data_IF_637258715252
#
_entry.id   IF_637258715252
#
_cell.length_a   1.000
_cell.length_b   1.000
_cell.length_c   1.000
_cell.angle_alpha   90.00
_cell.angle_beta   90.00
_cell.angle_gamma   90.00
#
_symmetry.space_group_name_H-M   'P 1'
#
loop_
_entity.id
_entity.type
_entity.pdbx_description
1 polymer ?
#
# COMPACT_ATOMS: atom_id res chain seq x y z
N UNK A 1 6.76 -1.28 -17.65
CA UNK A 1 7.28 -2.35 -16.88
C UNK A 1 7.30 -3.91 -17.52
N UNK A 2 6.18 -4.33 -18.26
CA UNK A 2 5.65 -5.76 -18.32
C UNK A 2 6.18 -5.75 -19.84
N UNK A 3 6.44 -5.07 -20.71
CA UNK A 3 7.15 -4.87 -22.16
C UNK A 3 8.19 -6.11 -22.07
N UNK A 4 9.66 -5.93 -20.98
CA UNK A 4 10.54 -6.29 -20.30
C UNK A 4 9.99 -8.19 -20.56
N UNK A 5 9.22 -8.23 -20.17
CA UNK A 5 8.73 -9.91 -20.03
C UNK A 5 8.61 -10.39 -21.48
N UNK A 6 7.54 -9.30 -22.10
CA UNK A 6 7.39 -9.75 -23.58
C UNK A 6 8.31 -9.87 -24.38
N UNK A 7 9.39 -9.01 -24.39
CA UNK A 7 11.09 -9.17 -25.08
C UNK A 7 11.73 -10.53 -24.80
N UNK A 8 11.71 -11.22 -23.44
CA UNK A 8 12.40 -11.84 -23.10
C UNK A 8 11.66 -12.94 -23.16
N UNK A 9 10.19 -13.49 -22.76
CA UNK A 9 9.99 -14.28 -22.81
C UNK A 9 8.43 -14.35 -24.00
N UNK A 10 7.46 -14.00 -23.61
CA UNK A 10 6.14 -13.59 -24.78
C UNK A 10 5.33 -12.66 -24.29
N UNK A 11 4.36 -12.59 -25.22
CA UNK A 11 3.03 -11.79 -24.58
C UNK A 11 2.26 -12.44 -23.59
N UNK A 12 2.29 -14.01 -23.83
CA UNK A 12 1.00 -14.74 -22.48
C UNK A 12 2.35 -13.65 -20.92
N UNK A 13 3.30 -14.35 -21.02
CA UNK A 13 4.22 -13.94 -19.62
C UNK A 13 3.78 -12.44 -19.14
N UNK A 14 3.85 -11.46 -20.52
CA UNK A 14 3.57 -9.90 -19.61
C UNK A 14 2.05 -10.14 -19.52
N UNK A 15 1.29 -10.93 -19.69
CA UNK A 15 -0.19 -10.70 -19.33
C UNK A 15 -0.56 -11.52 -18.27
N UNK A 16 0.44 -12.47 -17.85
CA UNK A 16 0.15 -13.05 -16.72
C UNK A 16 0.46 -12.16 -15.41
N UNK A 17 2.02 -11.58 -15.47
CA UNK A 17 2.40 -10.36 -14.92
C UNK A 17 1.42 -9.33 -14.76
N UNK A 18 1.05 -8.71 -15.67
CA UNK A 18 -0.17 -7.58 -15.97
C UNK A 18 -1.31 -7.86 -15.11
N UNK A 19 -1.88 -9.25 -14.96
CA UNK A 19 -2.83 -9.97 -14.11
C UNK A 19 -2.47 -9.72 -12.73
N UNK A 20 -1.60 -10.53 -12.76
CA UNK A 20 -0.96 -10.42 -11.00
C UNK A 20 -0.92 -8.71 -10.62
N UNK A 21 -0.28 -7.74 -10.85
CA UNK A 21 -0.53 -6.64 -10.70
C UNK A 21 -1.57 -5.74 -10.45
N UNK A 22 -2.68 -6.46 -11.41
CA UNK A 22 -4.19 -6.32 -11.31
C UNK A 22 -5.21 -6.10 -9.98
N UNK A 23 -4.38 -8.13 -9.20
CA UNK A 23 -4.68 -8.57 -8.60
C UNK A 23 -3.47 -7.88 -7.25
N UNK A 24 -3.01 -7.85 -7.11
CA UNK A 24 -1.96 -7.09 -6.21
C UNK A 24 -2.56 -5.52 -5.89
N UNK A 25 -2.62 -4.93 -6.96
CA UNK A 25 -3.19 -3.29 -7.06
C UNK A 25 -4.44 -3.50 -6.28
N UNK A 26 -5.49 -4.13 -6.78
CA UNK A 26 -7.29 -4.31 -5.87
C UNK A 26 -6.79 -4.80 -4.37
N UNK A 27 -6.27 -5.46 -4.39
CA UNK A 27 -5.42 -5.89 -2.39
C UNK A 27 -5.06 -4.84 -2.15
N UNK A 28 -3.92 -4.07 -2.20
CA UNK A 28 -3.36 -2.88 -1.76
C UNK A 28 -4.13 -1.74 -1.89
N UNK A 29 -5.09 -1.25 -3.38
CA UNK A 29 -5.86 -0.31 -2.83
C UNK A 29 -7.14 -0.49 -2.24
N UNK A 30 -7.38 -1.67 -1.91
CA UNK A 30 -9.04 -1.41 -1.46
C UNK A 30 -8.41 -2.10 0.25
N UNK A 31 -7.35 -2.31 0.64
CA UNK A 31 -6.88 -2.27 2.36
C UNK A 31 -6.67 -0.84 2.28
N UNK A 32 -6.00 0.22 1.39
CA UNK A 32 -6.40 1.56 1.55
C UNK A 32 -7.76 2.46 1.81
N UNK A 33 -8.47 1.71 1.06
CA UNK A 33 -9.69 2.66 0.43
C UNK A 33 -10.55 1.78 2.15
N UNK A 34 -10.49 0.97 3.07
CA UNK A 34 -10.86 0.92 4.11
C UNK A 34 -10.49 1.15 4.97
N UNK A 35 -8.92 1.63 5.00
CA UNK A 35 -8.50 2.79 6.04
C UNK A 35 -9.22 3.92 5.77
N UNK A 36 -9.12 4.81 4.79
CA UNK A 36 -10.21 5.97 5.12
C UNK A 36 -11.31 5.87 4.96
N UNK A 37 -12.39 4.34 4.62
CA UNK A 37 -13.24 4.59 5.03
C UNK A 37 -13.58 4.71 6.97
N UNK A 38 -13.11 3.99 7.25
CA UNK A 38 -12.44 4.15 8.99
C UNK A 38 -12.82 5.13 9.17
N UNK A 39 -11.81 6.21 9.30
CA UNK A 39 -11.71 7.47 8.94
C UNK A 39 -12.98 8.74 8.58
N UNK A 40 -13.54 8.23 7.40
CA UNK A 40 -14.83 9.09 6.90
C UNK A 40 -15.66 8.83 7.91
N UNK A 41 -16.23 7.59 8.31
CA UNK A 41 -17.13 6.76 9.29
C UNK A 41 -16.99 7.49 10.40
N UNK A 42 -15.84 7.60 11.03
CA UNK A 42 -15.71 8.09 12.49
C UNK A 42 -16.11 9.60 12.05
N UNK A 43 -15.88 10.37 11.25
CA UNK A 43 -16.31 11.85 10.99
C UNK A 43 -17.66 12.44 10.38
N UNK A 44 -18.20 11.42 9.84
CA UNK A 44 -19.87 11.44 9.56
C UNK A 44 -20.52 10.83 10.60
N UNK A 45 -20.67 9.58 10.72
CA UNK A 45 -21.58 8.78 11.66
C UNK A 45 -20.79 8.57 13.20
N UNK A 46 -19.55 9.29 13.83
CA UNK A 46 -18.86 9.10 15.05
C UNK A 46 -18.69 8.03 15.75
N UNK A 47 -18.80 6.96 14.85
CA UNK A 47 -18.60 5.16 15.15
C UNK A 47 -17.81 4.24 13.93
N UNK A 48 -17.12 2.94 14.04
CA UNK A 48 -16.81 2.00 13.12
C UNK A 48 -17.80 1.00 13.01
N UNK A 49 -19.31 1.07 13.06
CA UNK A 49 -20.17 0.52 12.47
C UNK A 49 -19.72 -0.46 10.95
N UNK A 50 -20.07 -1.76 11.10
CA UNK A 50 -20.04 -2.57 9.82
C UNK A 50 -20.93 -1.91 8.39
N UNK A 51 -22.02 -0.91 9.01
CA UNK A 51 -22.86 -0.52 7.82
C UNK A 51 -21.98 1.07 7.62
N UNK A 52 -22.03 1.97 8.48
CA UNK A 52 -21.30 2.71 7.85
C UNK A 52 -20.02 2.81 7.36
N UNK A 53 -18.91 1.95 7.92
CA UNK A 53 -17.75 1.91 6.88
C UNK A 53 -18.11 1.30 5.57
N UNK A 54 -19.19 0.58 5.25
CA UNK A 54 -19.41 0.34 4.24
C UNK A 54 -20.28 1.54 3.56
N UNK A 55 -20.90 2.35 3.96
CA UNK A 55 -21.48 3.80 3.52
C UNK A 55 -20.19 4.83 2.82
N UNK A 56 -19.30 4.48 4.02
CA UNK A 56 -18.23 5.55 4.18
C UNK A 56 -17.18 5.15 2.83
N UNK A 57 -17.22 4.10 2.87
CA UNK A 57 -16.41 3.02 1.40
C UNK A 57 -17.23 3.40 0.14
N UNK A 58 -18.28 3.15 0.07
CA UNK A 58 -18.92 4.12 -1.42
C UNK A 58 -18.82 4.72 -1.74
N UNK A 59 -19.16 6.17 -0.39
CA UNK A 59 -19.19 7.49 -1.24
C UNK A 59 -17.95 7.64 -1.27
N UNK A 60 -16.65 7.68 -0.71
CA UNK A 60 -14.97 7.54 -0.99
C UNK A 60 -14.75 6.75 -2.81
N UNK A 61 -15.55 5.55 -3.13
CA UNK A 61 -15.59 5.58 -4.62
C UNK A 61 -16.33 6.05 -5.04
N UNK A 62 -17.39 6.40 -4.77
CA UNK A 62 -18.27 7.42 -6.21
C UNK A 62 -17.49 8.68 -6.18
N UNK A 63 -17.26 9.53 -5.46
CA UNK A 63 -16.33 10.71 -5.55
C UNK A 63 -15.22 10.54 -6.49
N UNK A 64 -14.28 8.95 -5.72
CA UNK A 64 -12.70 8.54 -6.80
C UNK A 64 -13.15 8.78 -8.12
N UNK A 65 -14.36 8.04 -8.43
CA UNK A 65 -15.17 7.26 -9.69
C UNK A 65 -15.11 8.83 -10.92
N UNK A 66 -15.97 9.77 -10.09
CA UNK A 66 -15.72 11.37 -10.53
C UNK A 66 -15.20 12.29 -10.70
N UNK A 67 -14.18 12.29 -10.23
CA UNK A 67 -12.76 12.56 -9.88
C UNK A 67 -11.84 12.23 -11.15
N UNK A 68 -11.84 10.90 -11.52
CA UNK A 68 -10.93 10.13 -12.10
C UNK A 68 -11.08 10.04 -13.77
N UNK A 69 -12.92 10.44 -13.53
CA UNK A 69 -13.53 10.20 -15.15
C UNK A 69 -12.98 11.83 -15.95
N UNK A 70 -12.79 13.09 -14.85
CA UNK A 70 -13.77 14.35 -15.58
C UNK A 70 -11.93 14.20 -15.64
N UNK A 71 -10.77 14.31 -14.55
CA UNK A 71 -9.89 15.37 -14.01
C UNK A 71 -8.68 14.85 -15.57
N UNK A 72 -8.71 13.59 -15.70
CA UNK A 72 -7.11 12.83 -15.93
C UNK A 72 -6.27 12.85 -15.67
N UNK A 73 -5.07 12.20 -15.80
CA UNK A 73 -3.55 12.26 -15.42
C UNK A 73 -3.24 13.09 -14.68
N UNK A 74 -3.19 14.63 -15.86
CA UNK A 74 -2.53 15.59 -15.29
C UNK A 74 -3.54 16.31 -14.30
N UNK A 75 -4.73 16.62 -14.14
CA UNK A 75 -5.68 16.59 -13.26
C UNK A 75 -5.22 15.67 -11.57
N UNK A 76 -5.10 14.78 -11.98
CA UNK A 76 -4.57 13.79 -10.57
C UNK A 76 -3.50 13.99 -10.22
N UNK A 77 -2.27 14.56 -11.16
CA UNK A 77 -0.78 14.69 -10.22
C UNK A 77 -1.56 16.05 -9.39
N UNK A 78 -1.90 16.73 -10.29
CA UNK A 78 -1.77 18.05 -9.33
C UNK A 78 -2.70 18.97 -7.87
N UNK A 79 -3.69 17.52 -8.18
CA UNK A 79 -4.93 16.92 -6.91
C UNK A 79 -3.94 16.32 -6.12
N UNK A 80 -2.60 15.14 -6.19
CA UNK A 80 -2.03 14.80 -5.70
C UNK A 80 -0.94 15.34 -4.26
N UNK A 81 -0.50 16.54 -5.31
CA UNK A 81 0.14 17.67 -4.79
C UNK A 81 -0.86 18.55 -3.54
N UNK A 82 -2.22 18.91 -4.22
CA UNK A 82 -2.72 19.89 -2.90
C UNK A 82 -2.76 18.97 -1.88
N UNK A 83 -3.22 17.75 -2.33
CA UNK A 83 -3.73 16.67 -1.30
C UNK A 83 -2.40 16.26 0.11
N UNK A 84 -1.30 16.56 -0.84
CA UNK A 84 0.30 16.18 0.16
C UNK A 84 0.03 17.63 1.02
N UNK A 85 0.46 18.33 0.40
CA UNK A 85 0.19 20.06 1.24
C UNK A 85 -0.77 19.86 2.57
N UNK A 86 -2.10 19.62 2.29
CA UNK A 86 -3.15 19.55 3.20
C UNK A 86 -2.82 18.61 4.25
N UNK A 87 -2.84 17.15 3.66
CA UNK A 87 -2.74 16.35 5.07
C UNK A 87 -1.32 16.15 5.38
N UNK A 88 -0.04 16.94 5.33
CA UNK A 88 0.99 17.61 6.11
C UNK A 88 1.21 18.72 6.91
N UNK A 89 -0.21 19.14 6.56
CA UNK A 89 -0.62 20.77 7.29
C UNK A 89 -1.51 20.48 8.05
N UNK A 90 -1.91 19.41 8.11
CA UNK A 90 -3.32 18.63 9.18
C UNK A 90 -2.42 17.60 9.74
N UNK A 91 -1.67 17.41 9.23
CA UNK A 91 -0.24 16.44 10.60
C UNK A 91 0.56 17.47 11.32
N UNK A 92 1.27 18.42 10.96
CA UNK A 92 1.43 19.36 11.60
C UNK A 92 0.99 20.33 12.41
N UNK A 93 -0.04 20.59 12.33
CA UNK A 93 -1.29 21.09 13.15
C UNK A 93 -1.80 20.32 14.25
N UNK A 94 -2.09 18.98 14.05
CA UNK A 94 -2.15 17.76 15.12
C UNK A 94 -0.98 17.98 15.77
N UNK A 95 0.30 17.76 15.14
CA UNK A 95 1.23 17.72 16.76
C UNK A 95 1.53 19.45 17.02
N UNK A 96 1.56 20.45 16.72
CA UNK A 96 1.40 21.45 17.55
C UNK A 96 0.39 21.29 18.74
N UNK A 97 -0.58 20.75 18.13
CA UNK A 97 -2.19 21.06 19.26
C UNK A 97 -1.26 20.10 19.94
N UNK A 98 -0.66 18.55 20.16
CA UNK A 98 -0.60 17.93 21.30
C UNK A 98 0.49 18.41 21.86
N UNK A 99 1.22 19.06 21.69
CA UNK A 99 2.54 19.85 21.98
C UNK A 99 2.45 20.69 22.85
N UNK A 100 0.71 21.79 22.94
CA UNK A 100 0.57 22.76 23.44
C UNK A 100 -0.46 22.29 24.35
N UNK A 101 -1.14 21.12 24.65
CA UNK A 101 -2.31 20.30 25.19
C UNK A 101 -1.51 19.33 26.21
N UNK A 102 0.12 19.01 25.82
CA UNK A 102 0.56 18.31 26.78
C UNK A 102 1.52 18.96 27.65
N UNK A 103 0.93 19.46 29.12
CA UNK A 103 1.67 20.03 30.31
C UNK A 103 3.11 20.39 30.63
N UNK A 104 3.46 18.64 30.08
CA UNK A 104 5.19 18.23 31.01
C UNK A 104 5.90 19.23 29.51
N UNK A 105 6.96 19.48 30.75
CA UNK A 105 7.79 19.85 29.41
C UNK A 105 8.87 18.77 28.33
N UNK A 106 9.58 19.31 27.28
CA UNK A 106 10.06 18.30 26.73
C UNK A 106 11.05 17.15 27.30
N UNK A 107 11.64 17.06 28.44
CA UNK A 107 12.90 16.53 28.72
C UNK A 107 11.77 15.19 29.70
N UNK A 108 10.78 15.89 29.80
CA UNK A 108 9.87 14.83 31.14
C UNK A 108 9.25 13.78 29.71
N UNK A 109 8.21 14.17 28.85
CA UNK A 109 8.24 13.91 27.69
C UNK A 109 8.95 12.41 27.62
N UNK A 110 10.24 12.94 27.12
CA UNK A 110 11.12 12.06 26.80
C UNK A 110 11.85 11.18 27.19
N UNK A 111 12.09 11.37 28.78
CA UNK A 111 11.85 10.33 30.14
C UNK A 111 10.85 9.36 30.14
N UNK A 112 9.21 10.34 29.73
CA UNK A 112 8.34 9.12 29.82
C UNK A 112 8.18 7.93 28.64
N UNK A 113 8.58 8.41 27.39
CA UNK A 113 8.69 7.75 26.00
C UNK A 113 10.05 6.39 26.04
N UNK A 114 11.09 6.83 26.73
CA UNK A 114 12.21 6.17 27.07
C UNK A 114 11.82 4.95 28.63
N UNK A 115 11.40 4.91 29.52
CA UNK A 115 10.56 4.47 30.14
C UNK A 115 9.32 4.39 30.34
N UNK A 116 8.92 3.84 29.00
CA UNK A 116 7.29 3.36 29.44
C UNK A 116 6.70 2.82 30.33
N UNK A 117 5.85 2.89 31.12
CA UNK A 117 4.82 1.38 32.40
C UNK A 117 4.88 0.04 31.45
N UNK A 118 4.88 -0.41 30.34
CA UNK A 118 5.03 -1.11 29.86
C UNK A 118 6.20 -2.01 29.64
N UNK A 119 7.63 -1.53 30.07
CA UNK A 119 8.80 -1.46 30.12
C UNK A 119 9.73 -1.61 28.82
N UNK A 120 8.62 -0.84 27.95
CA UNK A 120 9.58 -0.85 26.22
C UNK A 120 10.14 0.33 26.45
N UNK A 121 11.25 0.49 25.76
CA UNK A 121 11.95 1.75 25.38
C UNK A 121 11.13 2.28 23.81
N UNK A 122 9.89 3.42 24.16
CA UNK A 122 9.60 3.99 22.50
C UNK A 122 10.20 4.51 21.18
N UNK A 123 11.29 4.92 22.62
CA UNK A 123 12.21 6.07 21.55
C UNK A 123 13.25 5.09 20.78
N UNK A 124 13.33 4.12 20.65
CA UNK A 124 14.05 2.60 20.65
C UNK A 124 14.44 2.82 18.91
N UNK A 125 14.90 3.05 18.05
CA UNK A 125 15.08 3.34 16.31
C UNK A 125 15.51 1.87 16.02
N UNK A 126 16.64 1.03 16.64
CA UNK A 126 16.82 -0.21 15.91
C UNK A 126 16.44 -1.33 16.92
N UNK A 127 15.52 -2.08 16.13
CA UNK A 127 15.30 -3.26 17.40
C UNK A 127 16.03 -4.56 16.34
N UNK A 128 17.54 -4.58 17.06
CA UNK A 128 18.20 -5.82 16.65
C UNK A 128 18.32 -7.41 17.19
N UNK A 129 17.23 -7.46 17.32
CA UNK A 129 16.53 -8.54 17.77
C UNK A 129 16.55 -9.59 16.50
N UNK A 130 16.61 -11.24 16.52
CA UNK A 130 16.55 -12.10 15.82
C UNK A 130 15.27 -12.81 15.87
N UNK A 131 14.03 -11.95 16.03
CA UNK A 131 12.66 -12.14 16.09
C UNK A 131 11.93 -11.90 14.81
N UNK A 132 12.08 -13.39 14.26
CA UNK A 132 10.78 -13.52 12.88
C UNK A 132 9.42 -13.26 12.75
N UNK A 133 9.15 -13.05 13.94
CA UNK A 133 7.57 -12.36 14.32
C UNK A 133 7.39 -11.23 14.27
N UNK A 134 8.23 -10.32 14.52
CA UNK A 134 8.74 -8.93 14.79
C UNK A 134 8.57 -8.25 13.21
N UNK A 135 7.63 -7.46 12.50
CA UNK A 135 8.46 -6.86 11.08
C UNK A 135 8.86 -5.83 11.26
N UNK A 136 9.17 -5.06 12.09
CA UNK A 136 10.07 -3.93 11.60
C UNK A 136 11.97 -4.26 13.03
N UNK A 137 12.31 -5.27 12.86
CA UNK A 137 13.21 -5.50 13.21
C UNK A 137 14.17 -4.79 11.95
N UNK A 138 15.81 -4.49 12.12
CA UNK A 138 16.85 -3.92 11.72
C UNK A 138 16.79 -5.40 10.19
N UNK A 139 16.82 -6.60 10.53
CA UNK A 139 16.24 -7.80 9.87
C UNK A 139 15.64 -7.44 8.88
N UNK A 140 14.24 -7.49 9.27
CA UNK A 140 13.24 -7.80 8.51
C UNK A 140 13.37 -6.34 7.73
N UNK A 141 13.99 -5.41 8.17
CA UNK A 141 14.22 -3.61 7.25
C UNK A 141 14.96 -3.88 6.12
N UNK A 142 16.05 -4.47 5.88
CA UNK A 142 17.26 -4.61 5.45
C UNK A 142 16.86 -5.68 4.30
N UNK A 143 15.77 -6.51 4.65
CA UNK A 143 15.41 -7.73 3.66
C UNK A 143 14.30 -7.66 2.96
N UNK A 144 13.21 -7.66 3.92
CA UNK A 144 11.67 -7.97 3.36
C UNK A 144 10.91 -6.14 3.19
N UNK A 145 11.25 -5.39 4.11
CA UNK A 145 10.75 -3.89 3.71
C UNK A 145 11.66 -3.40 2.36
N UNK A 146 12.77 -4.08 2.09
CA UNK A 146 13.63 -3.13 1.20
C UNK A 146 13.33 -3.90 -0.27
N UNK A 147 12.93 -5.25 -0.39
CA UNK A 147 11.89 -5.83 -1.61
C UNK A 147 10.67 -5.44 -1.46
N UNK A 148 9.82 -5.27 -0.27
CA UNK A 148 8.75 -4.59 -0.85
C UNK A 148 8.66 -2.97 -1.44
N UNK A 149 10.24 -2.77 -1.14
CA UNK A 149 10.39 -0.89 -1.90
C UNK A 149 10.35 -1.22 -2.91
N UNK A 150 11.44 -2.01 -3.08
CA UNK A 150 12.06 -2.74 -4.63
C UNK A 150 10.49 -3.13 -5.45
N UNK A 151 9.86 -3.91 -5.01
CA UNK A 151 8.59 -4.04 -5.49
C UNK A 151 7.98 -2.80 -5.78
N UNK A 152 7.45 -1.73 -5.07
CA UNK A 152 6.34 -0.90 -5.48
C UNK A 152 7.09 0.10 -6.44
N UNK A 153 8.52 0.15 -5.89
CA UNK A 153 8.94 1.47 -7.07
C UNK A 153 9.51 1.05 -8.81
N UNK A 154 9.83 -0.10 -8.78
CA UNK A 154 10.54 -0.69 -10.01
C UNK A 154 9.30 -1.61 -10.77
N UNK A 155 7.95 -1.94 -10.16
CA UNK A 155 7.49 -3.16 -10.51
C UNK A 155 5.49 -2.17 -10.89
N UNK A 156 5.46 -1.67 -10.00
CA UNK A 156 4.20 -0.59 -9.72
C UNK A 156 3.96 0.11 -11.18
N UNK A 157 2.70 -0.10 -12.04
CA UNK A 157 2.69 0.94 -12.83
C UNK A 157 2.30 2.28 -12.37
N UNK A 158 1.75 2.66 -11.04
CA UNK A 158 1.74 3.61 -10.81
C UNK A 158 2.83 4.47 -10.66
N UNK A 159 3.70 4.16 -9.78
CA UNK A 159 5.11 5.05 -10.09
C UNK A 159 5.38 5.14 -11.09
N UNK A 160 5.67 4.34 -12.41
CA UNK A 160 5.97 4.14 -13.65
C UNK A 160 5.55 5.11 -14.39
N UNK A 161 4.25 5.53 -14.47
CA UNK A 161 3.71 6.73 -15.19
C UNK A 161 4.01 7.78 -14.75
N UNK A 162 4.47 7.83 -13.57
CA UNK A 162 4.60 9.05 -13.27
C UNK A 162 6.11 9.65 -13.26
N UNK A 163 6.87 8.58 -13.25
CA UNK A 163 8.21 8.08 -13.73
C UNK A 163 8.69 8.96 -14.99
N UNK A 164 7.38 8.11 -16.11
CA UNK A 164 7.61 8.11 -17.73
C UNK A 164 7.02 9.39 -17.82
N UNK A 165 6.35 10.27 -16.85
CA UNK A 165 5.84 11.50 -17.22
C UNK A 165 7.04 12.83 -17.33
N UNK A 166 8.25 12.31 -16.43
CA UNK A 166 9.59 13.44 -16.92
C UNK A 166 9.95 13.63 -18.22
N UNK A 167 10.57 14.46 -18.19
CA UNK A 167 11.68 15.03 -19.71
C UNK A 167 12.14 13.80 -19.97
N UNK A 168 13.19 13.19 -18.77
CA UNK A 168 13.95 12.37 -19.30
C UNK A 168 14.09 11.46 -18.52
N UNK A 169 15.16 10.06 -18.53
CA UNK A 169 15.55 9.57 -17.50
C UNK A 169 16.11 9.83 -16.31
N UNK A 170 16.86 10.79 -16.43
CA UNK A 170 17.52 11.63 -15.45
C UNK A 170 16.74 12.21 -14.35
N UNK A 171 15.70 13.08 -14.99
CA UNK A 171 14.93 13.74 -14.27
C UNK A 171 13.73 12.77 -13.38
N UNK A 172 13.37 11.86 -13.85
CA UNK A 172 12.75 10.70 -13.15
C UNK A 172 13.80 9.48 -12.31
N UNK A 173 14.74 9.51 -12.58
CA UNK A 173 15.43 9.37 -11.52
C UNK A 173 16.14 10.31 -9.74
N UNK A 174 15.91 11.72 -9.84
CA UNK A 174 16.11 12.95 -9.04
C UNK A 174 14.80 12.73 -8.62
N UNK A 175 13.47 12.79 -9.26
CA UNK A 175 12.09 12.48 -8.86
C UNK A 175 12.19 11.28 -7.75
N UNK A 176 12.78 10.03 -8.28
CA UNK A 176 12.18 9.05 -6.85
C UNK A 176 13.13 9.20 -6.25
N UNK A 177 14.57 9.49 -6.02
CA UNK A 177 15.37 9.36 -4.95
C UNK A 177 15.08 10.66 -4.20
N UNK A 178 14.02 11.99 -4.41
CA UNK A 178 13.60 12.89 -3.62
C UNK A 178 12.88 12.69 -3.11
N UNK A 179 11.53 11.80 -3.75
CA UNK A 179 10.49 11.21 -3.35
C UNK A 179 10.82 9.93 -1.90
N UNK A 180 12.19 9.54 -1.45
CA UNK A 180 12.76 8.56 -1.29
C UNK A 180 12.76 9.63 0.10
N UNK A 181 13.96 10.63 0.16
CA UNK A 181 14.23 11.48 1.15
C UNK A 181 13.25 12.43 1.78
N UNK A 182 12.46 12.92 0.98
CA UNK A 182 11.26 13.53 1.35
C UNK A 182 10.18 12.57 2.88
N UNK A 183 10.00 11.24 2.36
CA UNK A 183 9.31 9.87 2.94
C UNK A 183 9.90 10.18 4.36
N UNK A 184 11.19 10.44 4.73
CA UNK A 184 12.11 10.18 6.21
C UNK A 184 11.25 11.43 6.70
N UNK A 185 11.02 12.90 6.71
CA UNK A 185 10.70 13.38 7.77
C UNK A 185 9.16 13.24 7.76
N UNK A 186 8.83 12.77 6.89
CA UNK A 186 7.00 12.49 7.12
C UNK A 186 6.72 11.54 7.92
N UNK A 187 7.70 10.19 7.77
CA UNK A 187 7.25 9.06 8.61
C UNK A 187 7.93 9.59 9.95
N UNK A 188 9.13 10.40 10.26
CA UNK A 188 9.28 10.90 11.47
C UNK A 188 7.84 11.67 12.34
N UNK A 189 7.48 12.73 11.46
CA UNK A 189 6.52 13.42 11.90
C UNK A 189 5.05 12.70 12.31
N UNK A 190 4.91 11.47 11.66
CA UNK A 190 3.93 10.44 12.07
C UNK A 190 3.73 10.36 13.42
N UNK A 191 5.44 9.16 13.36
CA UNK A 191 5.94 8.78 14.65
C UNK A 191 5.77 9.59 16.11
N UNK A 192 6.07 11.06 15.97
CA UNK A 192 6.09 11.93 17.27
C UNK A 192 4.93 11.92 17.09
N UNK A 193 3.76 11.91 16.25
CA UNK A 193 2.27 12.34 16.46
C UNK A 193 1.72 10.82 17.57
N UNK A 194 2.35 9.61 17.00
CA UNK A 194 1.70 8.50 17.83
C UNK A 194 2.89 8.72 19.08
N UNK A 195 4.08 9.03 19.63
CA UNK A 195 4.17 9.02 20.54
C UNK A 195 3.66 9.80 21.27
N UNK A 196 3.24 10.97 21.36
CA UNK A 196 2.58 12.09 21.97
C UNK A 196 1.52 11.66 22.09
N UNK A 197 0.51 11.37 21.11
CA UNK A 197 -1.34 10.54 21.18
C UNK A 197 -0.82 9.39 22.80
N UNK A 198 0.26 8.38 22.67
CA UNK A 198 0.61 7.92 23.65
C UNK A 198 0.86 8.12 25.01
N UNK A 199 1.53 9.05 25.06
CA UNK A 199 1.28 10.11 26.32
C UNK A 199 0.32 10.97 26.67
N UNK A 200 -0.21 11.51 25.82
CA UNK A 200 -1.80 12.13 25.88
C UNK A 200 -3.05 11.15 26.63
N UNK A 201 -3.02 9.89 26.19
CA UNK A 201 -3.92 9.24 26.20
C UNK A 201 -3.41 8.11 27.27
N UNK A 202 -2.17 7.48 27.60
CA UNK A 202 -1.70 6.05 28.68
C UNK A 202 -0.46 7.20 29.69
N UNK A 203 -0.73 8.57 29.82
CA UNK A 203 -0.28 9.06 31.12
C UNK A 203 -0.70 9.82 31.74
N UNK A 204 -1.45 9.40 32.58
CA UNK A 204 -2.08 10.55 33.58
C UNK A 204 -1.52 11.24 34.03
N UNK A 205 0.00 10.88 34.68
CA UNK A 205 0.96 11.51 35.67
C UNK A 205 1.52 12.78 34.77
N UNK A 206 1.38 12.71 33.39
CA UNK A 206 2.25 14.02 33.08
C UNK A 206 1.13 14.76 32.26
N UNK A 207 -0.01 14.22 32.39
CA UNK A 207 -1.53 15.02 31.92
C UNK A 207 -1.75 15.84 32.82
N UNK A 208 -1.54 15.61 34.54
CA UNK A 208 -2.27 16.20 35.62
C UNK A 208 -3.71 15.93 35.87
N UNK A 209 -4.35 15.13 34.98
CA UNK A 209 -6.17 14.62 34.65
C UNK A 209 -6.15 13.23 33.87
N UNK A 210 -6.51 12.52 34.42
CA UNK A 210 -7.21 11.15 33.89
C UNK A 210 -7.85 11.65 32.50
N UNK A 211 -6.96 11.87 31.04
CA UNK A 211 -7.89 12.43 29.80
C UNK A 211 -8.15 10.41 29.12
N UNK A 212 -8.92 10.04 30.20
CA UNK A 212 -9.97 8.74 29.43
C UNK A 212 -10.06 8.96 27.72
N UNK A 213 -9.10 8.23 27.46
CA UNK A 213 -9.83 8.21 25.90
C UNK A 213 -11.36 7.94 26.12
N UNK A 214 -12.18 8.98 25.31
CA UNK A 214 -13.77 9.58 25.81
C UNK A 214 -14.33 8.17 24.87
N UNK A 215 -15.09 7.72 25.86
CA UNK A 215 -15.96 6.57 25.41
C UNK A 215 -16.35 6.50 24.42
N UNK A 216 -16.73 7.01 23.74
CA UNK A 216 -17.49 7.92 21.92
C UNK A 216 -16.72 6.54 21.26
N UNK A 217 -15.31 5.81 21.66
CA UNK A 217 -15.50 4.91 20.04
C UNK A 217 -14.87 3.42 20.77
N UNK A 218 -15.51 3.24 21.75
CA UNK A 218 -15.58 2.16 22.30
C UNK A 218 -13.92 1.81 22.38
N UNK A 219 -13.18 1.87 22.62
CA UNK A 219 -11.47 1.20 22.94
C UNK A 219 -10.88 0.55 21.85
N UNK A 220 -11.55 0.96 20.62
CA UNK A 220 -11.01 0.53 19.30
C UNK A 220 -9.48 1.02 18.93
N UNK A 221 -8.20 0.48 19.05
CA UNK A 221 -7.02 1.34 19.15
C UNK A 221 -6.63 1.99 17.97
N UNK A 222 -7.53 1.70 16.58
CA UNK A 222 -7.80 1.77 15.25
C UNK A 222 -8.26 3.88 15.44
N UNK A 223 -9.10 3.86 16.27
CA UNK A 223 -9.70 5.06 16.53
C UNK A 223 -8.84 6.42 17.15
N UNK A 224 -7.44 6.16 17.72
CA UNK A 224 -6.87 6.88 18.94
C UNK A 224 -7.17 8.14 17.98
N UNK A 225 -6.37 8.52 17.05
CA UNK A 225 -5.80 9.52 16.34
C UNK A 225 -7.28 10.46 15.91
N UNK A 226 -7.98 9.65 15.50
CA UNK A 226 -9.31 10.35 15.03
C UNK A 226 -10.47 11.04 15.86
N UNK A 227 -10.00 10.06 17.10
CA UNK A 227 -10.56 10.43 18.60
C UNK A 227 -9.83 12.30 19.16
N UNK A 228 -8.73 12.18 18.95
CA UNK A 228 -8.16 12.94 19.11
C UNK A 228 -8.53 14.32 18.02
N UNK A 229 -8.44 14.60 16.59
CA UNK A 229 -9.10 15.27 15.74
C UNK A 229 -9.98 15.57 16.03
N UNK A 230 -11.23 15.12 16.57
CA UNK A 230 -12.72 15.54 16.69
C UNK A 230 -12.98 15.76 18.06
N UNK A 231 -12.16 15.57 18.98
CA UNK A 231 -12.35 15.73 20.59
C UNK A 231 -11.48 17.24 20.59
N UNK A 232 -10.41 17.27 20.20
CA UNK A 232 -9.51 18.19 20.74
C UNK A 232 -8.98 19.55 19.93
N UNK A 233 -8.87 19.54 19.08
CA UNK A 233 -8.90 20.03 17.80
C UNK A 233 -10.39 21.19 17.74
N UNK A 234 -10.26 22.35 17.51
CA UNK A 234 -11.30 23.27 17.97
C UNK A 234 -12.10 23.65 16.17
N UNK A 235 -13.36 22.94 16.31
CA UNK A 235 -14.50 23.03 14.63
C UNK A 235 -13.56 23.38 13.48
N UNK A 236 -13.14 24.64 13.52
CA UNK A 236 -12.76 25.43 11.99
C UNK A 236 -11.41 24.27 11.55
N UNK A 237 -10.18 24.68 12.46
CA UNK A 237 -8.79 23.68 12.26
C UNK A 237 -9.31 22.53 12.12
N UNK A 238 -10.09 21.60 12.81
CA UNK A 238 -10.94 20.08 12.65
C UNK A 238 -11.13 19.87 11.49
N UNK A 239 -11.58 20.65 10.60
CA UNK A 239 -12.41 20.71 9.03
C UNK A 239 -11.32 20.35 8.72
N UNK A 240 -10.04 21.28 8.46
CA UNK A 240 -8.93 21.34 7.67
C UNK A 240 -8.12 19.62 7.83
N UNK A 241 -8.08 19.19 9.53
CA UNK A 241 -7.50 18.48 9.53
C UNK A 241 -7.95 17.04 8.81
N UNK A 242 -9.66 17.10 8.93
CA UNK A 242 -10.23 16.03 8.57
C UNK A 242 -10.19 15.79 6.70
N UNK A 243 -10.21 17.00 6.15
CA UNK A 243 -9.97 16.79 4.62
C UNK A 243 -8.36 16.44 4.13
N UNK A 244 -7.53 16.82 4.67
CA UNK A 244 -6.02 16.35 5.28
C UNK A 244 -6.12 14.60 5.35
N UNK A 245 -6.89 14.44 6.11
CA UNK A 245 -7.27 12.59 6.28
C UNK A 245 -8.00 12.12 5.06
N UNK A 246 -8.64 12.65 4.68
CA UNK A 246 -9.73 12.14 3.62
C UNK A 246 -8.23 12.50 2.39
N UNK A 247 -7.90 13.18 2.07
CA UNK A 247 -6.79 13.63 1.07
C UNK A 247 -6.22 12.74 0.73
N UNK A 248 -5.27 12.00 1.85
CA UNK A 248 -4.43 11.26 2.19
C UNK A 248 -4.99 9.85 1.68
N UNK A 249 -6.05 9.58 1.07
CA UNK A 249 -7.16 8.26 1.20
C UNK A 249 -7.16 7.97 -0.27
N UNK A 250 -6.60 9.13 -1.01
CA UNK A 250 -7.08 8.93 -2.69
C UNK A 250 -6.38 7.71 -3.09
N UNK A 251 -7.63 6.92 -3.90
CA UNK A 251 -7.92 5.75 -4.81
C UNK A 251 -7.40 6.66 -6.22
N UNK A 252 -7.22 7.77 -6.66
CA UNK A 252 -7.42 8.24 -8.00
C UNK A 252 -6.31 7.21 -9.28
N UNK A 253 -5.24 7.81 -9.10
CA UNK A 253 -3.78 7.68 -9.44
C UNK A 253 -4.22 6.05 -9.57
N UNK A 254 -4.33 5.11 -8.51
CA UNK A 254 -4.46 3.94 -8.86
C UNK A 254 -5.30 2.78 -10.00
N UNK A 255 -6.57 3.65 -9.77
CA UNK A 255 -7.68 3.74 -10.66
C UNK A 255 -7.12 3.92 -12.30
N UNK A 256 -6.16 5.27 -12.27
CA UNK A 256 -5.93 5.67 -13.95
C UNK A 256 -4.89 4.39 -14.68
N UNK A 257 -4.19 4.20 -13.28
CA UNK A 257 -2.95 3.16 -13.57
C UNK A 257 -3.57 1.51 -14.00
N UNK A 258 -4.50 1.17 -13.00
CA UNK A 258 -4.71 0.14 -13.28
C UNK A 258 -6.08 -0.32 -14.87
N UNK A 259 -6.65 0.96 -15.19
CA UNK A 259 -7.36 0.87 -15.98
C UNK A 259 -6.61 0.60 -17.44
N UNK A 260 -5.05 1.30 -17.24
CA UNK A 260 -4.56 1.58 -18.60
C UNK A 260 -3.59 0.35 -18.72
N UNK A 261 -3.90 -0.95 -17.67
CA UNK A 261 -2.96 -2.08 -17.83
C UNK A 261 -3.93 -2.72 -18.50
N UNK A 262 -5.43 -2.71 -18.01
CA UNK A 262 -6.74 -3.36 -18.81
C UNK A 262 -6.82 -3.02 -19.74
N UNK A 263 -6.57 -2.01 -20.18
CA UNK A 263 -6.57 -1.74 -21.67
C UNK A 263 -5.55 -1.83 -22.72
N UNK A 264 -4.12 -1.52 -22.32
CA UNK A 264 -2.97 -2.05 -23.15
C UNK A 264 -2.59 -3.25 -23.40
N UNK A 265 -2.94 -4.07 -21.92
CA UNK A 265 -2.64 -5.17 -21.88
C UNK A 265 -3.53 -6.45 -21.99
N UNK A 266 -4.62 -6.22 -22.04
CA UNK A 266 -5.87 -7.01 -22.35
C UNK A 266 -6.66 -6.62 -23.31
N UNK A 267 -7.14 -5.31 -23.08
CA UNK A 267 -8.61 -5.10 -24.36
C UNK A 267 -8.32 -4.93 -26.04
N UNK A 268 -6.65 -3.98 -25.46
CA UNK A 268 -6.34 -3.71 -27.20
C UNK A 268 -5.67 -4.73 -27.52
N UNK A 269 -4.93 -5.72 -27.41
CA UNK A 269 -5.00 -6.73 -28.13
C UNK A 269 -5.41 -7.90 -28.22
N UNK A 270 -6.63 -8.05 -27.77
CA UNK A 270 -7.73 -8.72 -27.72
C UNK A 270 -8.64 -8.40 -29.24
N UNK A 271 -9.04 -6.88 -29.40
CA UNK A 271 -9.18 -6.59 -30.33
C UNK A 271 -8.82 -6.24 -31.79
N UNK A 272 -7.20 -6.21 -31.72
CA UNK A 272 -6.51 -6.28 -32.59
C UNK A 272 -6.66 -7.97 -33.45
N UNK A 273 -6.70 -8.68 -32.37
CA UNK A 273 -6.99 -10.31 -32.80
C UNK A 273 -8.31 -10.55 -33.14
N UNK A 274 -8.94 -9.61 -33.44
CA UNK A 274 -10.65 -9.85 -33.88
C UNK A 274 -10.70 -9.07 -35.17
N UNK A 275 -9.88 -8.18 -35.50
CA UNK A 275 -9.22 -7.48 -36.31
C UNK A 275 -10.58 -6.72 -36.23
N UNK A 276 -11.00 -5.76 -35.33
CA UNK A 276 -11.69 -4.59 -35.06
C UNK A 276 -11.49 -3.21 -35.21
N UNK A 277 -12.06 -2.11 -35.90
CA UNK A 277 -11.30 -0.94 -36.00
C UNK A 277 -10.96 -1.02 -34.35
N UNK A 278 -9.85 0.11 -34.09
CA UNK A 278 -9.93 0.41 -32.60
C UNK A 278 -9.93 2.43 -33.07
N UNK A 279 -11.19 2.56 -32.90
CA UNK A 279 -11.44 4.38 -32.96
C UNK A 279 -10.73 4.73 -31.68
N UNK A 280 -9.96 5.77 -31.83
CA UNK A 280 -9.53 6.00 -30.57
C UNK A 280 -10.71 6.59 -28.97
N UNK A 281 -11.64 7.10 -29.50
CA UNK A 281 -13.00 7.35 -28.60
C UNK A 281 -13.44 5.66 -28.06
N UNK A 282 -13.28 4.89 -29.07
CA UNK A 282 -13.54 3.78 -28.51
C UNK A 282 -12.83 3.08 -27.51
N UNK A 283 -11.58 3.45 -27.28
CA UNK A 283 -10.21 2.88 -26.07
C UNK A 283 -10.68 3.77 -24.91
N UNK A 284 -10.78 5.13 -25.22
CA UNK A 284 -11.28 6.20 -24.32
C UNK A 284 -12.14 5.61 -23.46
N UNK A 285 -13.51 5.42 -24.19
CA UNK A 285 -14.52 4.41 -23.55
C UNK A 285 -14.45 2.90 -22.79
N UNK A 286 -13.70 2.36 -23.55
CA UNK A 286 -13.04 1.05 -22.84
C UNK A 286 -12.38 1.34 -21.40
N UNK A 287 -11.66 2.31 -21.14
CA UNK A 287 -10.85 2.63 -20.49
C UNK A 287 -11.72 3.45 -19.00
N UNK A 288 -12.76 4.39 -19.26
CA UNK A 288 -13.38 4.55 -18.55
C UNK A 288 -15.07 3.52 -17.65
N UNK A 289 -14.89 2.73 -18.65
CA UNK A 289 -15.18 1.56 -18.15
C UNK A 289 -14.74 0.45 -17.32
N UNK A 290 -13.46 0.46 -17.72
CA UNK A 290 -12.42 -0.29 -17.26
C UNK A 290 -12.18 0.18 -15.30
N UNK A 291 -12.13 1.78 -15.22
CA UNK A 291 -12.13 2.27 -14.52
C UNK A 291 -13.22 2.35 -13.80
N UNK A 292 -14.90 1.99 -14.08
CA UNK A 292 -15.67 1.56 -13.06
C UNK A 292 -15.90 0.18 -12.59
N UNK A 293 -15.61 -1.03 -13.27
CA UNK A 293 -15.44 -1.90 -13.00
C UNK A 293 -14.60 -2.25 -11.68
N UNK A 294 -13.14 -1.49 -11.98
CA UNK A 294 -11.96 -1.30 -11.15
C UNK A 294 -12.49 -1.10 -9.47
N UNK A 295 -12.83 -0.13 -9.83
CA UNK A 295 -13.88 0.72 -8.21
C UNK A 295 -14.72 0.15 -7.98
N UNK A 296 -15.71 -0.44 -8.61
CA UNK A 296 -16.39 -1.89 -8.09
C UNK A 296 -15.88 -2.95 -7.34
N UNK A 297 -14.44 -3.15 -7.63
CA UNK A 297 -13.70 -4.52 -7.20
C UNK A 297 -12.83 -3.63 -6.04
N UNK A 298 -12.28 -2.44 -6.17
CA UNK A 298 -12.10 -2.07 -5.21
C UNK A 298 -13.25 -1.63 -3.87
N UNK A 299 -13.89 -1.58 -3.99
CA UNK A 299 -15.14 -1.36 -2.85
C UNK A 299 -15.71 -2.86 -2.17
N UNK A 300 -15.65 -3.66 -3.48
CA UNK A 300 -15.61 -5.18 -3.05
C UNK A 300 -14.66 -5.44 -1.47
N UNK A 301 -13.47 -5.50 -2.28
CA UNK A 301 -12.24 -5.58 -1.61
C UNK A 301 -12.24 -4.67 -0.38
N UNK A 302 -12.30 -3.48 0.18
CA UNK A 302 -12.43 -2.65 1.31
C UNK A 302 -13.17 -3.33 1.94
N UNK A 303 -14.62 -3.64 1.73
CA UNK A 303 -15.39 -4.68 2.50
C UNK A 303 -14.62 -5.63 2.85
N UNK A 304 -14.42 -6.61 2.01
CA UNK A 304 -13.27 -8.25 2.44
C UNK A 304 -12.28 -7.52 3.57
N UNK A 305 -11.46 -6.66 2.98
CA UNK A 305 -10.79 -6.03 4.35
C UNK A 305 -11.20 -6.08 5.84
N UNK A 306 -12.88 -5.14 5.75
CA UNK A 306 -12.89 -4.53 6.91
C UNK A 306 -13.31 -6.36 7.69
N UNK A 307 -13.53 -7.02 6.78
CA UNK A 307 -13.93 -8.55 7.98
C UNK A 307 -12.84 -9.34 8.07
N UNK A 308 -11.92 -9.21 7.18
CA UNK A 308 -10.43 -9.68 7.65
C UNK A 308 -9.76 -9.72 8.22
N UNK A 309 -9.72 -7.77 8.09
CA UNK A 309 -8.91 -7.38 9.38
C UNK A 309 -9.06 -8.05 11.21
N UNK A 310 -10.77 -7.91 11.28
CA UNK A 310 -11.03 -8.03 12.27
C UNK A 310 -11.06 -9.48 12.93
N UNK A 311 -10.99 -10.83 11.79
CA UNK A 311 -10.58 -11.88 11.99
C UNK A 311 -9.07 -12.14 12.28
N UNK A 312 -8.01 -11.29 11.70
CA UNK A 312 -6.84 -11.66 11.77
C UNK A 312 -6.12 -10.96 13.00
N UNK A 313 -6.68 -9.98 13.64
CA UNK A 313 -6.73 -9.47 14.90
C UNK A 313 -4.96 -8.56 14.84
N UNK A 314 -5.07 -7.98 13.30
CA UNK A 314 -3.24 -7.69 13.39
C UNK A 314 -2.95 -6.25 12.98
N UNK A 315 -2.68 -5.22 13.58
CA UNK A 315 -2.25 -3.96 13.60
C UNK A 315 -2.22 -3.60 12.34
N UNK A 316 -3.28 -2.29 12.01
CA UNK A 316 -3.65 -1.81 11.00
C UNK A 316 -2.51 -1.71 9.79
N UNK A 317 -1.40 -1.12 10.03
CA UNK A 317 -0.40 -0.98 9.16
C UNK A 317 0.40 -2.47 8.89
N UNK A 318 0.40 -3.44 9.70
CA UNK A 318 0.97 -4.55 9.40
C UNK A 318 -0.28 -5.30 8.31
N UNK A 319 -0.92 -4.99 8.49
CA UNK A 319 -2.24 -5.52 7.83
C UNK A 319 -2.28 -5.20 6.59
N UNK A 320 -2.37 -4.42 6.51
CA UNK A 320 -2.13 -3.22 4.74
C UNK A 320 -0.99 -3.75 3.97
N UNK A 321 0.46 -3.56 4.78
CA UNK A 321 1.48 -4.06 4.10
C UNK A 321 1.47 -5.16 3.94
N UNK A 322 1.40 -6.33 4.84
CA UNK A 322 0.71 -7.91 4.39
C UNK A 322 0.30 -8.17 3.35
N UNK A 323 -1.08 -7.48 3.23
CA UNK A 323 -1.66 -7.49 1.83
C UNK A 323 -1.13 -7.48 0.72
N UNK A 324 -0.02 -6.62 0.78
CA UNK A 324 0.33 -5.95 -0.66
C UNK A 324 1.39 -7.39 -1.35
N UNK A 325 2.09 -8.06 -0.15
CA UNK A 325 3.10 -8.86 -0.19
C UNK A 325 2.49 -9.94 -1.22
N UNK A 326 1.09 -10.49 -1.21
CA UNK A 326 0.65 -11.52 -2.04
C UNK A 326 1.03 -11.46 -3.42
N UNK A 327 1.04 -10.55 -4.24
CA UNK A 327 1.42 -9.77 -5.39
C UNK A 327 2.78 -9.87 -5.89
N UNK A 328 3.28 -8.97 -4.81
CA UNK A 328 4.81 -8.44 -5.34
C UNK A 328 5.65 -10.06 -4.87
N UNK A 329 5.24 -10.66 -4.02
CA UNK A 329 6.16 -11.92 -3.83
C UNK A 329 6.60 -12.57 -5.26
N UNK A 330 5.38 -13.12 -6.18
CA UNK A 330 5.87 -13.64 -7.35
C UNK A 330 6.16 -12.23 -8.24
N UNK A 331 5.76 -11.35 -8.30
CA UNK A 331 6.40 -10.69 -9.40
C UNK A 331 7.67 -10.05 -8.85
N UNK A 332 8.65 -9.94 -7.73
CA UNK A 332 9.87 -10.03 -7.76
C UNK A 332 10.48 -11.21 -8.14
N UNK A 333 10.12 -11.96 -7.71
CA UNK A 333 10.91 -13.71 -7.99
C UNK A 333 10.82 -13.48 -9.52
N UNK A 334 9.87 -13.09 -10.41
CA UNK A 334 9.86 -13.30 -11.89
C UNK A 334 11.38 -12.19 -12.41
N UNK A 335 11.18 -10.75 -11.76
CA UNK A 335 11.82 -10.10 -12.03
C UNK A 335 13.44 -10.10 -11.78
N UNK A 336 13.65 -10.50 -10.96
CA UNK A 336 14.74 -11.18 -9.99
C UNK A 336 15.11 -12.18 -11.60
N UNK A 337 14.45 -13.16 -11.55
CA UNK A 337 15.01 -14.02 -12.35
C UNK A 337 15.48 -13.92 -13.75
N UNK A 338 14.63 -12.32 -14.27
CA UNK A 338 14.95 -11.86 -15.65
C UNK A 338 15.79 -11.37 -15.11
N UNK A 339 16.13 -10.40 -14.32
CA UNK A 339 17.07 -9.68 -13.39
C UNK A 339 18.63 -9.93 -13.79
N UNK A 340 18.61 -11.52 -12.88
CA UNK A 340 20.16 -12.05 -12.29
C UNK A 340 20.53 -12.62 -12.72
N UNK A 341 19.46 -13.85 -14.01
CA UNK A 341 19.95 -15.18 -15.07
C UNK A 341 19.18 -15.28 -16.30
N UNK A 342 19.82 -15.79 -17.16
CA UNK A 342 19.19 -16.09 -18.31
C UNK A 342 18.51 -17.39 -18.33
N UNK A 343 17.58 -18.06 -17.68
CA UNK A 343 16.93 -18.99 -17.11
C UNK A 343 15.03 -18.48 -17.67
N UNK A 344 14.38 -18.71 -17.53
CA UNK A 344 13.18 -18.80 -17.17
C UNK A 344 12.42 -19.25 -18.74
N UNK A 345 10.97 -19.16 -18.79
CA UNK A 345 10.37 -20.02 -20.06
C UNK A 345 8.88 -19.75 -19.25
N UNK A 346 7.94 -19.37 -20.41
CA UNK A 346 7.00 -18.76 -20.65
C UNK A 346 5.66 -19.49 -19.47
N UNK A 347 5.28 -20.83 -18.76
CA UNK A 347 5.27 -21.56 -18.31
C UNK A 347 5.95 -21.38 -16.85
N UNK A 348 7.34 -21.39 -16.63
CA UNK A 348 7.39 -21.08 -15.32
C UNK A 348 7.40 -19.90 -14.66
N UNK A 349 7.08 -18.81 -15.64
CA UNK A 349 6.61 -17.44 -15.15
C UNK A 349 5.24 -17.73 -14.69
N UNK A 350 4.32 -17.95 -15.33
CA UNK A 350 3.06 -18.10 -14.43
C UNK A 350 3.00 -19.30 -13.38
N UNK A 351 3.71 -19.96 -13.41
CA UNK A 351 3.53 -20.91 -12.31
C UNK A 351 4.31 -20.41 -11.03
N UNK A 352 5.51 -19.46 -11.65
CA UNK A 352 6.05 -18.67 -10.29
C UNK A 352 5.67 -17.31 -9.74
N UNK A 353 4.38 -16.76 -10.50
CA UNK A 353 3.27 -16.03 -10.03
C UNK A 353 2.77 -16.39 -9.26
N UNK A 354 1.96 -17.63 -9.59
CA UNK A 354 1.01 -18.19 -8.99
C UNK A 354 1.69 -18.71 -7.34
N UNK A 355 3.29 -19.61 -7.70
CA UNK A 355 3.97 -20.06 -6.52
C UNK A 355 4.18 -19.07 -5.48
N UNK A 356 4.94 -17.71 -5.73
CA UNK A 356 4.74 -16.66 -5.08
C UNK A 356 3.69 -16.43 -4.22
N UNK A 357 2.34 -16.51 -5.06
CA UNK A 357 1.27 -16.01 -4.29
C UNK A 357 0.31 -17.17 -3.06
N UNK A 358 0.32 -18.28 -4.12
CA UNK A 358 0.20 -19.55 -3.08
C UNK A 358 0.93 -19.66 -1.61
N UNK A 359 2.48 -19.14 -1.74
CA UNK A 359 3.71 -19.49 -0.30
C UNK A 359 2.83 -18.45 0.45
N UNK A 360 2.31 -17.19 0.07
CA UNK A 360 2.17 -15.92 1.02
C UNK A 360 0.76 -16.92 1.59
N UNK A 361 -0.10 -17.47 0.92
CA UNK A 361 -1.28 -17.91 1.40
C UNK A 361 -1.41 -18.89 2.50
N UNK A 362 -0.57 -19.92 2.10
CA UNK A 362 -0.16 -20.88 3.17
C UNK A 362 0.51 -20.17 3.96
N UNK A 363 0.83 -19.15 4.63
CA UNK A 363 1.57 -18.65 5.51
C UNK A 363 0.60 -17.85 6.65
N UNK A 364 -1.05 -17.53 6.32
CA UNK A 364 -1.72 -17.22 6.62
C UNK A 364 -2.14 -17.85 7.57
N UNK A 365 -2.68 -17.25 9.29
CA UNK A 365 -3.37 -17.86 10.17
C UNK A 365 -4.59 -18.52 10.23
N UNK A 366 -5.47 -18.31 9.41
CA UNK A 366 -6.66 -18.75 8.90
C UNK A 366 -6.85 -19.96 8.00
N UNK A 367 -5.23 -20.40 7.17
CA UNK A 367 -4.92 -21.29 6.26
C UNK A 367 -4.33 -22.37 6.93
N UNK A 368 -3.36 -21.81 7.93
CA UNK A 368 -2.24 -22.95 8.50
C UNK A 368 -3.60 -23.59 9.85
N UNK A 369 -4.55 -22.80 10.49
CA UNK A 369 -5.27 -23.52 11.32
C UNK A 369 -6.16 -24.56 10.87
N UNK A 370 -6.84 -24.00 9.18
CA UNK A 370 -7.62 -24.67 8.54
C UNK A 370 -7.33 -25.85 7.99
N UNK A 371 -6.03 -26.10 7.76
CA UNK A 371 -5.16 -27.34 7.03
C UNK A 371 -4.73 -28.08 8.33
N UNK A 372 -4.48 -27.76 9.53
CA UNK A 372 -3.68 -28.47 10.58
C UNK A 372 -2.04 -28.16 10.15
N UNK A 373 -2.08 -27.17 9.66
CA UNK A 373 -0.16 -26.85 9.45
C UNK A 373 0.02 -26.46 10.99
N UNK A 374 2.03 -26.59 11.43
CA UNK A 374 2.39 -26.65 12.08
C UNK A 374 2.10 -25.38 12.25
N UNK A 375 2.10 -24.51 13.64
CA UNK A 375 1.91 -22.89 13.65
C UNK A 375 3.37 -22.85 13.93
N UNK A 376 4.71 -22.96 13.68
CA UNK A 376 5.62 -22.38 13.15
C UNK A 376 4.98 -21.46 11.83
N UNK A 377 4.81 -22.23 11.26
CA UNK A 377 4.52 -21.50 9.00
C UNK A 377 3.43 -20.28 9.35
N UNK A 378 3.08 -19.95 10.52
CA UNK A 378 2.48 -18.46 10.67
C UNK A 378 3.19 -17.61 11.75
N UNK A 379 4.17 -17.64 12.48
CA UNK A 379 4.73 -17.31 13.17
C UNK A 379 5.91 -16.30 12.21
N UNK A 380 5.96 -16.15 11.18
CA UNK A 380 6.54 -15.06 10.51
C UNK A 380 5.71 -13.63 10.14
N UNK A 381 6.60 -12.48 10.60
CA UNK A 381 5.87 -11.48 9.99
C UNK A 381 6.10 -11.31 8.23
N UNK A 382 5.14 -10.45 8.19
CA UNK A 382 4.78 -10.03 6.30
C UNK A 382 6.17 -9.97 6.10
N UNK A 383 7.16 -9.15 5.56
CA UNK A 383 8.75 -9.04 5.36
C UNK A 383 9.46 -10.04 5.53
N UNK A 384 9.51 -11.79 6.19
CA UNK A 384 9.67 -12.41 5.94
C UNK A 384 8.89 -13.90 4.83
N UNK A 385 7.55 -13.60 5.24
CA UNK A 385 6.91 -13.81 4.36
C UNK A 385 6.98 -13.57 2.87
N UNK A 386 7.74 -12.27 2.23
CA UNK A 386 7.58 -11.74 1.16
C UNK A 386 8.98 -12.49 0.79
N UNK A 387 10.03 -12.30 1.24
CA UNK A 387 11.45 -12.58 1.31
C UNK A 387 11.35 -14.23 1.11
N UNK A 388 10.50 -15.08 1.71
CA UNK A 388 10.20 -16.50 1.25
C UNK A 388 9.41 -16.62 -0.16
N UNK A 389 8.19 -16.22 -0.34
CA UNK A 389 7.32 -16.08 -1.47
C UNK A 389 8.48 -15.72 -2.67
N UNK A 390 9.36 -14.76 -2.32
CA UNK A 390 10.04 -14.39 -3.53
C UNK A 390 11.12 -15.18 -3.95
N UNK A 391 12.06 -15.62 -2.90
CA UNK A 391 12.69 -16.98 -3.35
C UNK A 391 12.38 -18.04 -3.33
N UNK A 392 10.82 -18.55 -3.44
CA UNK A 392 10.00 -19.41 -3.98
C UNK A 392 9.86 -19.05 -5.20
N UNK A 393 9.23 -18.26 -5.46
CA UNK A 393 9.03 -17.71 -6.97
C UNK A 393 10.17 -17.55 -7.75
N UNK A 394 11.62 -17.20 -7.51
CA UNK A 394 12.82 -16.88 -8.18
C UNK A 394 12.83 -18.60 -8.61
N UNK A 395 12.90 -19.66 -7.56
CA UNK A 395 13.31 -21.13 -8.00
C UNK A 395 12.49 -21.80 -8.93
N UNK A 396 11.36 -21.78 -8.84
CA UNK A 396 10.33 -22.14 -9.37
C UNK A 396 10.44 -21.19 -10.96
N UNK A 397 11.03 -20.23 -11.13
CA UNK A 397 10.81 -19.31 -12.74
C UNK A 397 12.23 -20.06 -12.73
N UNK A 398 13.41 -20.29 -12.69
CA UNK A 398 14.66 -20.31 -13.07
C UNK A 398 14.26 -21.54 -13.44
N UNK A 399 13.15 -22.36 -12.85
CA UNK A 399 13.42 -24.26 -13.50
C UNK A 399 12.77 -24.42 -15.07
N UNK A 400 12.58 -23.11 -15.63
CA UNK A 400 12.30 -22.97 -17.03
C UNK A 400 13.04 -23.44 -17.82
N UNK A 401 14.64 -23.26 -17.67
CA UNK A 401 15.42 -23.87 -18.73
C UNK A 401 16.39 -22.64 -19.20
N UNK A 402 17.20 -22.68 -19.86
CA UNK A 402 18.14 -21.91 -20.74
C UNK A 402 16.96 -21.02 -22.07
N UNK A 403 17.18 -19.86 -21.64
CA UNK A 403 16.72 -19.05 -22.78
C UNK A 403 17.45 -19.13 -24.35
N UNK A 404 17.17 -18.86 -24.50
CA UNK A 404 17.35 -18.91 -26.33
C UNK A 404 17.53 -17.61 -26.88
N UNK A 405 18.59 -16.68 -26.66
CA UNK A 405 18.56 -15.42 -27.17
C UNK A 405 18.00 -15.32 -28.85
N UNK A 406 16.58 -14.90 -28.26
CA UNK A 406 15.85 -13.89 -29.86
C UNK A 406 16.35 -12.83 -30.48
N UNK A 407 17.44 -12.53 -29.29
CA UNK A 407 18.30 -11.24 -29.78
C UNK A 407 19.46 -11.57 -31.03
N UNK A 408 19.27 -12.26 -31.27
CA UNK A 408 20.13 -12.74 -33.22
C UNK A 408 19.61 -12.11 -34.30
N UNK A 409 18.39 -11.45 -34.29
CA UNK A 409 17.59 -11.16 -35.39
C UNK A 409 16.84 -9.67 -34.89
N UNK A 410 17.03 -8.92 -34.06
CA UNK A 410 16.68 -7.51 -34.11
C UNK A 410 17.42 -6.64 -34.48
N UNK A 411 17.14 -5.90 -35.64
CA UNK A 411 18.07 -4.67 -36.15
C UNK A 411 18.41 -3.83 -34.40
N UNK A 412 19.69 -3.26 -34.33
CA UNK A 412 20.13 -2.44 -33.19
C UNK A 412 19.09 -1.24 -33.88
N UNK A 413 18.13 -0.58 -33.71
CA UNK A 413 17.27 0.99 -33.77
C UNK A 413 18.51 1.88 -32.87
N UNK A 414 19.44 2.11 -33.35
CA UNK A 414 20.15 3.28 -33.47
C UNK A 414 19.51 4.86 -32.91
#
# INVERSE_FOLDING_TARGET
VYELLEARFDATARRAAAGMYLVGRILASGARLYLAAIAVSMIIFLDVEPQHIIIASAVLVVFGIAFTLFGGLNAVIWSDLVQVVLYLGGALLVLVFLLVKIPAPAPEIWDALQSAPDGMDKLRLFDWSFDFSKPFTVWAILTGLVLLNIGNAGLDQDTTQRLLACENAASGTRALYASMWAAIPVVALFMAIGSLLHIFYNRPDLMGVSVGATNAFAGEKITVFMSFILSEIPPGLRGLVTVGVIAAAAINSGLISMSAVVVNDFYRPWLERRGAPSDEQHIVNAGRMAMILLACALFAMSILCFYWQRYSDTPLLEFVLGVMVFAYSGLLGVYGTVVFTKRGATWSVIAALLAGFVTILLQQHYVVDSLGLPAAWNALAFPWQLCIGTAVAFIVCCAGGNFKNRSDTAPVMT
#
